data_IF_042318655424
#
_entry.id   IF_042318655424
#
_cell.length_a   1.000
_cell.length_b   1.000
_cell.length_c   1.000
_cell.angle_alpha   90.00
_cell.angle_beta   90.00
_cell.angle_gamma   90.00
#
_symmetry.space_group_name_H-M   'P 1'
#
loop_
_entity.id
_entity.type
_entity.pdbx_description
1 polymer ?
#
# COMPACT_ATOMS: atom_id res chain seq x y z
N UNK A 1 -2.43 -18.58 17.32
CA UNK A 1 -1.29 -17.67 17.38
C UNK A 1 -1.85 -16.40 16.34
N UNK A 2 -2.20 -15.33 16.46
CA UNK A 2 -2.79 -14.45 15.46
C UNK A 2 -1.39 -14.49 14.50
N UNK A 3 -1.87 -13.73 13.36
CA UNK A 3 -0.87 -13.18 12.68
C UNK A 3 -1.22 -11.24 12.93
N UNK A 4 -0.20 -10.73 13.61
CA UNK A 4 0.11 -9.28 14.02
C UNK A 4 0.46 -8.71 12.10
N UNK A 5 -0.55 -8.06 11.74
CA UNK A 5 -0.41 -7.40 10.81
C UNK A 5 0.01 -6.43 11.05
N UNK A 6 -0.14 -5.26 11.90
CA UNK A 6 0.79 -4.11 12.21
C UNK A 6 2.18 -3.87 12.19
N UNK A 7 2.15 -5.31 13.52
CA UNK A 7 3.36 -5.22 13.49
C UNK A 7 4.46 -5.78 12.44
N UNK A 8 4.26 -6.57 11.92
CA UNK A 8 4.49 -7.07 10.25
C UNK A 8 4.64 -5.92 9.70
N UNK A 9 3.96 -5.16 9.08
CA UNK A 9 4.21 -3.57 8.46
C UNK A 9 5.25 -2.89 9.15
N UNK A 10 5.74 -2.51 10.04
CA UNK A 10 6.85 -2.29 10.73
C UNK A 10 7.70 -2.67 10.06
N UNK A 11 8.33 -3.72 10.46
CA UNK A 11 9.62 -4.09 9.41
C UNK A 11 8.93 -4.61 8.34
N UNK A 12 8.19 -4.59 8.19
CA UNK A 12 7.80 -4.63 6.03
C UNK A 12 8.90 -3.11 5.47
N UNK A 13 8.28 -2.50 6.20
CA UNK A 13 8.55 -0.95 5.78
C UNK A 13 9.93 -0.62 5.68
N UNK A 14 10.83 -1.08 6.82
CA UNK A 14 12.24 -0.85 6.76
C UNK A 14 12.95 -1.51 5.59
N UNK A 15 12.38 -2.28 4.92
CA UNK A 15 12.68 -2.72 3.43
C UNK A 15 12.04 -2.42 2.13
N UNK A 16 12.46 -0.97 1.98
CA UNK A 16 12.31 -0.35 1.00
C UNK A 16 12.32 -1.54 -0.73
N UNK A 17 13.17 -1.83 -0.72
CA UNK A 17 13.63 -3.27 -1.78
C UNK A 17 12.11 -3.50 -2.00
N UNK A 18 11.36 -3.88 -0.69
CA UNK A 18 10.39 -4.98 -1.22
C UNK A 18 9.07 -4.68 -1.28
N UNK A 19 9.20 -3.34 -1.66
CA UNK A 19 8.16 -2.75 -1.55
C UNK A 19 7.60 -1.13 -2.59
N UNK A 20 9.21 -0.39 -2.58
CA UNK A 20 9.16 0.94 -3.73
C UNK A 20 9.58 1.00 -4.18
N UNK A 21 8.50 0.99 -5.40
CA UNK A 21 8.78 0.55 -6.92
C UNK A 21 9.47 2.09 -7.19
N UNK A 22 9.93 2.87 -6.77
CA UNK A 22 10.58 4.11 -7.00
C UNK A 22 12.14 3.83 -7.00
N UNK A 23 12.72 3.24 -6.21
CA UNK A 23 13.98 2.93 -5.83
C UNK A 23 14.63 1.97 -6.85
N UNK A 24 15.54 1.53 -7.56
CA UNK A 24 16.34 0.75 -8.56
C UNK A 24 16.29 -0.88 -7.44
N UNK A 25 16.63 -0.55 -6.29
CA UNK A 25 16.99 -1.84 -5.85
C UNK A 25 15.53 -2.88 -5.48
N UNK A 26 14.41 -2.10 -5.99
CA UNK A 26 12.85 -2.91 -5.96
C UNK A 26 13.33 -4.04 -7.12
N UNK A 27 13.74 -3.90 -8.07
CA UNK A 27 14.31 -4.68 -9.03
C UNK A 27 15.01 -5.70 -8.75
N UNK A 28 15.77 -5.39 -8.12
CA UNK A 28 17.44 -5.78 -7.39
C UNK A 28 16.73 -7.12 -6.45
N UNK A 29 17.16 -8.58 -7.31
CA UNK A 29 16.80 -10.04 -6.91
C UNK A 29 17.56 -10.18 -5.60
N UNK A 30 18.73 -10.12 -5.65
CA UNK A 30 19.52 -10.23 -4.85
C UNK A 30 19.51 -9.67 -3.40
N UNK A 31 19.19 -7.98 -3.87
CA UNK A 31 18.83 -7.23 -2.20
C UNK A 31 17.20 -7.79 -1.79
N UNK A 32 16.98 -7.99 -2.62
CA UNK A 32 15.13 -8.46 -2.02
C UNK A 32 15.56 -10.09 -1.40
N UNK A 33 16.18 -10.66 -1.85
CA UNK A 33 16.09 -11.66 -1.32
C UNK A 33 17.21 -11.89 0.23
N UNK A 34 18.39 -11.12 0.43
CA UNK A 34 18.51 -10.41 1.87
C UNK A 34 17.46 -9.82 2.38
N UNK A 35 16.91 -8.88 2.02
CA UNK A 35 16.02 -8.24 3.11
C UNK A 35 14.79 -9.73 3.29
N UNK A 36 14.05 -10.32 2.18
CA UNK A 36 13.37 -11.33 2.54
C UNK A 36 13.72 -12.26 4.14
N UNK A 37 14.86 -12.79 3.82
CA UNK A 37 15.62 -13.48 4.81
C UNK A 37 16.00 -12.49 6.26
N UNK A 38 15.87 -11.34 6.12
CA UNK A 38 15.59 -10.56 7.48
C UNK A 38 14.43 -10.82 7.91
N UNK A 39 13.55 -10.23 7.02
CA UNK A 39 12.40 -10.25 7.50
C UNK A 39 11.49 -11.70 8.01
N UNK A 40 11.84 -12.53 7.42
CA UNK A 40 11.20 -14.12 7.89
C UNK A 40 11.26 -14.30 8.71
N UNK A 41 12.58 -14.42 10.20
CA UNK A 41 12.31 -14.55 11.42
C UNK A 41 11.39 -14.00 11.95
N UNK A 42 11.44 -12.55 11.92
CA UNK A 42 10.73 -11.39 12.28
C UNK A 42 8.73 -11.91 11.87
N UNK A 43 8.54 -12.25 11.08
CA UNK A 43 7.07 -12.63 10.52
C UNK A 43 6.49 -13.70 10.74
N UNK A 44 7.17 -14.36 12.11
CA UNK A 44 6.72 -15.51 12.14
C UNK A 44 6.23 -16.81 11.35
N UNK A 45 6.43 -16.97 9.98
CA UNK A 45 6.16 -17.77 9.03
C UNK A 45 7.53 -18.53 8.84
N UNK A 46 6.67 -19.88 8.22
CA UNK A 46 8.08 -21.39 8.41
C UNK A 46 8.57 -21.10 7.46
N UNK A 47 8.56 -19.93 5.84
CA UNK A 47 9.14 -20.06 4.83
C UNK A 47 9.43 -19.08 4.10
N UNK A 48 10.34 -18.34 2.83
CA UNK A 48 10.35 -17.19 2.21
C UNK A 48 8.91 -17.45 1.32
N UNK A 49 8.95 -18.38 0.96
CA UNK A 49 6.97 -18.75 0.21
C UNK A 49 6.16 -18.24 0.66
N UNK A 50 5.94 -18.56 1.90
CA UNK A 50 4.78 -18.22 2.94
C UNK A 50 5.37 -16.50 3.35
N UNK A 51 5.79 -15.79 3.31
CA UNK A 51 6.17 -14.84 3.25
C UNK A 51 5.95 -13.95 1.87
N UNK A 52 6.43 -14.36 1.16
CA UNK A 52 6.06 -13.64 -0.51
C UNK A 52 4.39 -13.64 -0.70
N UNK A 53 4.13 -14.74 0.22
CA UNK A 53 2.49 -14.98 -0.19
C UNK A 53 1.89 -14.00 0.67
N UNK A 54 2.28 -13.57 1.62
CA UNK A 54 2.00 -12.94 2.65
C UNK A 54 1.80 -11.17 2.24
N UNK A 55 2.92 -11.25 1.95
CA UNK A 55 3.22 -10.19 1.36
C UNK A 55 2.17 -9.73 0.30
N UNK A 56 2.26 -10.41 -0.59
CA UNK A 56 1.46 -10.81 -2.13
C UNK A 56 -0.48 -10.49 -1.30
N UNK A 57 -0.65 -10.97 -0.64
CA UNK A 57 -1.93 -10.90 -0.51
C UNK A 57 -2.27 -9.26 0.47
N UNK A 58 -1.30 -8.89 1.22
CA UNK A 58 -1.76 -7.74 2.27
C UNK A 58 -1.57 -6.33 1.31
N UNK A 59 -0.56 -6.29 0.18
CA UNK A 59 -0.31 -5.81 -1.19
C UNK A 59 -1.91 -5.74 -2.15
N UNK A 60 -2.40 -6.84 -2.56
CA UNK A 60 -3.37 -7.14 -2.56
C UNK A 60 -5.09 -6.61 -2.67
N UNK A 61 -5.23 -6.86 -1.17
CA UNK A 61 -6.16 -6.44 -0.25
C UNK A 61 -5.72 -4.73 -0.23
N UNK A 62 -4.81 -4.32 -0.19
CA UNK A 62 -4.15 -2.87 0.38
C UNK A 62 -5.17 -1.78 -1.49
N UNK A 63 -4.40 -2.95 -2.11
CA UNK A 63 -5.12 -2.19 -3.76
C UNK A 63 -6.41 -2.27 -4.04
N UNK A 64 -7.30 -3.56 -3.27
CA UNK A 64 -8.53 -3.44 -3.68
C UNK A 64 -9.20 -2.75 -2.90
N UNK A 65 -8.55 -2.40 -1.73
CA UNK A 65 -9.46 -0.85 -0.94
C UNK A 65 -9.12 0.36 -1.16
N UNK A 66 -7.80 0.34 -2.21
CA UNK A 66 -7.65 1.53 -3.01
C UNK A 66 -9.04 1.78 -3.81
N UNK A 67 -9.45 0.61 -4.72
CA UNK A 67 -10.39 0.32 -5.31
C UNK A 67 -11.46 0.61 -5.22
N UNK A 68 -11.83 0.28 -4.25
CA UNK A 68 -13.00 0.61 -3.44
C UNK A 68 -13.33 2.67 -3.08
N UNK A 69 -12.61 3.18 -2.80
CA UNK A 69 -12.18 4.49 -2.29
C UNK A 69 -12.31 4.86 -3.63
N UNK A 70 -11.18 4.71 -4.72
CA UNK A 70 -11.20 5.26 -6.23
C UNK A 70 -12.94 5.48 -6.69
N UNK A 71 -13.56 4.38 -6.34
CA UNK A 71 -15.06 3.85 -7.27
C UNK A 71 -16.15 4.75 -6.57
N UNK A 72 -15.78 4.89 -5.14
CA UNK A 72 -17.24 5.64 -4.73
C UNK A 72 -17.16 7.55 -4.60
N UNK A 73 -15.70 7.57 -4.96
CA UNK A 73 -15.44 9.18 -5.40
C UNK A 73 -15.99 9.54 -6.87
N UNK A 74 -16.11 8.57 -7.85
CA UNK A 74 -16.34 8.55 -9.45
C UNK A 74 -17.94 8.66 -9.85
N UNK A 75 -18.58 7.76 -8.37
CA UNK A 75 -19.95 7.67 -8.82
C UNK A 75 -20.76 8.74 -8.61
N UNK A 76 -20.32 10.32 -8.44
CA UNK A 76 -20.94 11.33 -8.04
C UNK A 76 -21.57 11.47 -6.99
N UNK A 77 -21.46 11.10 -5.84
CA UNK A 77 -22.07 10.95 -4.36
C UNK A 77 -21.04 11.45 -3.79
N UNK A 78 -22.14 12.99 -3.31
CA UNK A 78 -21.25 14.44 -2.46
C UNK A 78 -20.62 13.67 -1.60
N UNK A 79 -19.61 14.56 -1.13
CA UNK A 79 -18.66 14.28 -0.30
C UNK A 79 -18.94 13.86 1.47
N UNK A 80 -20.19 13.33 1.66
CA UNK A 80 -21.21 12.44 2.54
C UNK A 80 -20.99 10.60 2.23
N UNK A 81 -20.34 10.15 0.89
CA UNK A 81 -20.61 9.13 0.94
C UNK A 81 -18.88 8.12 0.32
N UNK A 82 -18.11 8.88 0.70
CA UNK A 82 -16.72 8.44 0.29
C UNK A 82 -16.12 6.96 1.06
N UNK A 83 -15.94 6.34 0.41
CA UNK A 83 -16.02 5.11 0.88
C UNK A 83 -14.11 4.79 1.84
N UNK A 84 -15.09 4.36 3.15
CA UNK A 84 -13.51 4.07 4.66
C UNK A 84 -13.24 2.99 4.24
N UNK A 85 -12.18 2.70 4.52
CA UNK A 85 -11.70 1.11 4.85
C UNK A 85 -11.60 0.97 6.32
N UNK A 86 -12.06 -0.37 6.64
CA UNK A 86 -12.40 -0.94 7.53
C UNK A 86 -11.01 -1.64 8.65
N UNK A 87 -10.17 -1.94 7.51
CA UNK A 87 -8.88 -2.89 8.51
C UNK A 87 -8.15 -1.65 9.03
N UNK A 88 -7.93 -2.28 9.94
CA UNK A 88 -7.18 -1.83 11.46
C UNK A 88 -6.16 -1.08 10.80
N UNK A 89 -4.70 -2.16 10.08
CA UNK A 89 -3.90 -2.17 9.44
C UNK A 89 -4.01 -0.94 8.10
N UNK A 90 -4.75 -0.44 7.38
CA UNK A 90 -5.19 0.15 6.24
C UNK A 90 -4.05 1.40 6.69
N UNK A 91 -4.70 2.44 7.73
CA UNK A 91 -3.69 3.27 7.63
C UNK A 91 -2.14 3.49 7.42
N UNK A 92 -1.34 2.50 8.72
CA UNK A 92 -0.36 2.16 8.43
C UNK A 92 0.11 1.59 7.13
N UNK A 93 -0.77 0.75 6.36
CA UNK A 93 0.01 0.27 4.73
C UNK A 93 -0.11 1.91 4.05
N UNK A 94 -0.80 2.42 4.26
CA UNK A 94 -1.49 4.06 3.64
C UNK A 94 -0.17 4.57 2.95
N UNK A 95 0.29 4.85 4.63
CA UNK A 95 1.51 5.43 4.89
C UNK A 95 2.80 5.62 4.14
N UNK A 96 3.13 4.20 3.73
CA UNK A 96 4.09 4.13 3.02
C UNK A 96 3.87 3.72 1.52
N UNK A 97 2.70 2.86 1.51
CA UNK A 97 2.62 2.05 0.03
C UNK A 97 2.00 3.33 -1.09
N UNK A 98 1.22 4.31 -0.31
CA UNK A 98 0.29 4.97 -0.92
C UNK A 98 1.27 5.68 -2.37
N UNK A 99 2.61 6.37 -2.41
CA UNK A 99 3.93 6.21 -3.02
C UNK A 99 3.44 5.59 -4.47
N UNK A 100 3.09 4.42 -4.12
CA UNK A 100 3.16 3.42 -5.50
C UNK A 100 1.68 3.22 -6.67
N UNK A 101 0.79 3.93 -5.61
CA UNK A 101 -0.47 4.18 -6.34
C UNK A 101 -0.68 5.58 -7.03
N UNK A 102 -0.02 6.28 -6.72
CA UNK A 102 0.40 8.10 -7.15
C UNK A 102 1.42 7.79 -8.63
N UNK A 103 2.05 7.33 -8.83
CA UNK A 103 2.81 6.97 -9.87
C UNK A 103 2.47 6.20 -10.38
N UNK A 104 1.05 5.28 -10.93
CA UNK A 104 0.67 4.35 -11.09
C UNK A 104 -0.09 5.40 -12.14
N UNK A 105 -1.29 5.93 -11.90
CA UNK A 105 -1.56 7.50 -12.51
C UNK A 105 -1.21 8.68 -12.96
N UNK A 106 0.31 8.68 -13.16
CA UNK A 106 1.65 9.27 -13.83
C UNK A 106 1.41 9.10 -15.16
N UNK A 107 1.39 7.51 -15.52
CA UNK A 107 1.66 6.55 -16.47
C UNK A 107 0.42 6.51 -17.22
N UNK A 108 -0.61 6.54 -16.95
CA UNK A 108 -1.85 6.32 -17.82
C UNK A 108 -2.15 8.14 -18.11
N UNK A 109 -2.74 8.37 -19.75
CA UNK A 109 -2.86 9.34 -20.61
C UNK A 109 -4.31 10.12 -20.32
N UNK A 110 -5.04 9.33 -19.00
CA UNK A 110 -6.89 9.71 -18.58
C UNK A 110 -6.71 10.74 -18.04
N UNK A 111 -5.22 11.75 -17.65
CA UNK A 111 -4.79 12.43 -16.47
C UNK A 111 -6.01 13.30 -15.76
N UNK A 112 -7.22 13.73 -16.06
CA UNK A 112 -7.67 15.10 -15.77
C UNK A 112 -8.64 14.66 -14.26
N UNK A 113 -9.17 13.68 -14.34
CA UNK A 113 -10.33 13.39 -13.68
C UNK A 113 -9.32 12.72 -12.05
N UNK A 114 -7.90 12.04 -12.69
CA UNK A 114 -7.47 11.46 -11.79
C UNK A 114 -6.83 12.42 -10.58
N UNK A 115 -6.42 13.28 -11.70
CA UNK A 115 -5.01 14.50 -10.75
C UNK A 115 -6.01 15.28 -9.56
N UNK A 116 -7.73 15.54 -10.39
CA UNK A 116 -8.55 16.28 -9.43
C UNK A 116 -8.95 15.19 -7.46
N UNK A 117 -8.92 13.89 -8.00
CA UNK A 117 -8.74 13.08 -6.67
C UNK A 117 -7.75 13.05 -6.04
N UNK A 118 -6.71 12.63 -6.56
CA UNK A 118 -5.72 12.67 -5.67
C UNK A 118 -5.21 14.21 -4.89
N UNK A 119 -5.41 15.14 -5.47
CA UNK A 119 -5.52 17.03 -4.85
C UNK A 119 -6.52 16.94 -3.65
N UNK A 120 -7.45 16.43 -4.27
CA UNK A 120 -8.77 15.74 -2.96
C UNK A 120 -8.29 15.00 -1.73
N UNK A 121 -7.77 14.18 -2.12
CA UNK A 121 -6.70 12.98 -1.24
C UNK A 121 -5.97 13.57 -0.25
N UNK A 122 -5.00 14.67 -0.57
CA UNK A 122 -4.19 15.32 0.03
C UNK A 122 -4.57 17.06 0.91
N UNK A 123 -5.53 17.70 0.17
CA UNK A 123 -6.67 18.33 0.80
C UNK A 123 -6.93 17.69 2.14
N UNK A 124 -7.91 16.61 1.94
CA UNK A 124 -8.59 15.92 3.05
C UNK A 124 -7.79 15.76 4.23
N UNK A 125 -6.83 14.81 4.16
CA UNK A 125 -5.78 13.91 4.69
C UNK A 125 -4.95 15.67 5.72
N UNK A 126 -4.84 16.58 5.21
CA UNK A 126 -3.81 18.05 5.66
C UNK A 126 -5.08 18.71 5.97
N UNK A 127 -6.23 18.86 6.31
CA UNK A 127 -7.40 19.37 6.83
C UNK A 127 -7.54 18.72 8.26
N UNK A 128 -7.35 17.60 8.74
CA UNK A 128 -7.38 16.55 9.72
C UNK A 128 -6.92 16.68 10.53
N UNK A 129 -5.69 17.12 10.16
CA UNK A 129 -4.35 17.50 11.59
C UNK A 129 -4.42 19.17 11.76
#
# INVERSE_FOLDING_TARGET
>A
MVFDTIEFLKHYEEHPCLWDKCIPDFKNRQKRNVAEEKLLPISGLSNIKELRSKIRSIRGTYNQEIGKIKNSMRTGSGAVDIYKPKLNWFSYADSFLRKNVEQEIETEPNVVSYKFIVTFINIIIIACI
#
